data_IF_967784436115
#
_entry.id   IF_967784436115
#
_cell.length_a   1.000
_cell.length_b   1.000
_cell.length_c   1.000
_cell.angle_alpha   90.00
_cell.angle_beta   90.00
_cell.angle_gamma   90.00
#
_symmetry.space_group_name_H-M   'P 1'
#
loop_
_entity.id
_entity.type
_entity.pdbx_description
1 polymer ?
#
# COMPACT_ATOMS: atom_id res chain seq x y z
N UNK A 1 -0.80 -5.19 -37.74
CA UNK A 1 -1.57 -4.59 -36.55
C UNK A 1 -1.04 -5.04 -35.64
N UNK A 2 -0.08 -4.83 -34.97
CA UNK A 2 0.27 -5.08 -33.59
C UNK A 2 -0.83 -4.32 -32.78
N UNK A 3 -0.93 -5.52 -31.77
CA UNK A 3 -1.79 -5.55 -30.28
C UNK A 3 -0.28 -5.24 -29.68
N UNK A 4 -0.69 -4.36 -28.84
CA UNK A 4 -0.13 -3.63 -27.75
C UNK A 4 -1.01 -3.91 -26.69
N UNK A 5 -0.45 -5.20 -25.67
CA UNK A 5 -0.75 -5.38 -24.43
C UNK A 5 -0.25 -4.62 -23.43
N UNK A 6 -1.31 -3.81 -22.94
CA UNK A 6 -0.69 -3.15 -21.71
C UNK A 6 -0.75 -3.84 -20.50
N UNK A 7 0.80 -3.70 -19.94
CA UNK A 7 0.57 -4.40 -18.74
C UNK A 7 -0.33 -3.48 -18.29
N UNK A 8 -1.13 -4.60 -17.08
CA UNK A 8 -2.25 -4.28 -16.06
C UNK A 8 -1.23 -4.14 -14.97
N UNK A 9 -0.59 -2.43 -14.81
CA UNK A 9 -0.07 -2.25 -14.20
C UNK A 9 -1.17 -1.53 -13.00
N UNK A 10 -0.54 -2.12 -11.22
CA UNK A 10 -0.90 -1.63 -9.83
C UNK A 10 -0.73 -2.52 -9.63
N UNK A 11 0.78 -2.62 -9.02
CA UNK A 11 1.29 -2.44 -8.19
C UNK A 11 2.30 -1.25 -7.32
N UNK A 12 1.08 -0.88 -6.36
CA UNK A 12 1.65 0.46 -5.72
C UNK A 12 2.77 -0.46 -4.61
N UNK A 13 3.85 -0.32 -5.22
CA UNK A 13 4.62 -1.33 -3.86
C UNK A 13 5.31 0.40 -2.62
N UNK A 14 4.71 0.60 -1.57
CA UNK A 14 5.16 0.80 -0.19
C UNK A 14 6.32 0.97 0.06
N UNK A 15 7.21 1.82 0.09
CA UNK A 15 8.63 2.12 1.05
C UNK A 15 9.10 2.92 2.11
N UNK A 16 9.93 1.96 2.79
CA UNK A 16 10.32 2.73 3.89
C UNK A 16 11.39 3.66 3.79
N UNK A 17 10.92 4.99 3.94
CA UNK A 17 12.19 6.15 3.93
C UNK A 17 13.13 6.14 4.75
N UNK A 18 13.24 5.23 5.50
CA UNK A 18 14.49 5.24 6.75
C UNK A 18 15.37 3.94 6.01
N UNK A 19 15.46 2.46 5.13
CA UNK A 19 16.02 1.77 4.58
C UNK A 19 16.20 2.06 3.50
N UNK A 20 15.31 2.11 2.69
CA UNK A 20 14.65 2.60 1.60
C UNK A 20 14.48 1.33 0.79
N UNK A 21 14.06 0.49 1.61
CA UNK A 21 13.28 -0.70 0.72
C UNK A 21 11.74 -1.12 1.38
N UNK A 22 11.24 -1.95 0.75
CA UNK A 22 9.82 -2.03 0.15
C UNK A 22 9.22 -2.60 0.98
N UNK A 23 8.22 -2.37 1.65
CA UNK A 23 7.58 -2.31 2.97
C UNK A 23 6.25 -3.85 2.15
N UNK A 24 6.43 -4.68 3.47
CA UNK A 24 5.20 -6.04 3.19
C UNK A 24 4.22 -5.75 4.10
N UNK A 25 3.41 -6.64 4.05
CA UNK A 25 1.85 -6.54 4.60
C UNK A 25 1.80 -6.74 5.80
N UNK A 26 3.37 -7.60 6.36
CA UNK A 26 3.52 -8.25 7.85
C UNK A 26 4.79 -7.29 8.32
N UNK A 27 4.79 -6.38 8.02
CA UNK A 27 6.08 -5.89 7.75
C UNK A 27 5.81 -3.95 8.00
N UNK A 28 4.35 -3.77 8.49
CA UNK A 28 4.61 -2.02 8.00
C UNK A 28 3.50 -2.07 9.47
N UNK A 29 4.61 -0.66 10.02
CA UNK A 29 3.80 -0.71 11.59
C UNK A 29 3.62 1.47 10.96
N UNK A 30 2.89 1.64 11.57
CA UNK A 30 2.66 3.08 11.74
C UNK A 30 2.85 3.53 13.34
N UNK A 31 3.30 5.18 13.26
CA UNK A 31 2.62 5.66 14.49
C UNK A 31 1.10 7.06 14.63
N UNK A 32 1.33 6.91 15.84
CA UNK A 32 -0.03 8.54 15.71
C UNK A 32 -0.19 9.58 15.11
N UNK A 33 1.33 9.99 14.11
CA UNK A 33 0.89 10.50 13.12
C UNK A 33 0.79 9.61 12.03
N UNK A 34 0.50 8.58 12.09
CA UNK A 34 0.04 7.63 10.85
C UNK A 34 1.11 7.52 9.77
N UNK A 35 2.02 8.17 9.68
CA UNK A 35 3.33 7.69 8.69
C UNK A 35 4.36 6.29 8.98
N UNK A 36 4.22 5.68 7.86
CA UNK A 36 4.60 3.83 7.81
C UNK A 36 6.04 3.37 7.37
N UNK A 37 6.68 2.79 8.40
CA UNK A 37 8.06 2.33 7.80
C UNK A 37 8.15 0.42 8.47
N UNK A 38 9.23 -0.15 8.69
CA UNK A 38 9.36 -1.31 9.20
C UNK A 38 9.81 -0.96 10.86
N UNK A 39 9.58 -2.44 11.74
CA UNK A 39 9.05 -2.12 13.02
C UNK A 39 10.71 -1.71 13.35
N UNK A 40 11.75 -2.82 12.85
CA UNK A 40 13.11 -2.27 13.27
C UNK A 40 13.47 -1.08 13.18
N UNK A 41 13.33 -0.34 12.44
CA UNK A 41 13.95 0.59 11.74
C UNK A 41 12.63 2.07 12.43
N UNK A 42 11.54 2.16 12.54
CA UNK A 42 11.11 2.53 13.48
C UNK A 42 11.64 2.49 14.79
N UNK A 43 12.00 1.64 15.32
CA UNK A 43 12.08 1.29 16.96
C UNK A 43 13.49 2.19 17.27
N UNK A 44 14.28 1.71 16.30
CA UNK A 44 15.53 2.63 16.29
C UNK A 44 15.45 3.80 16.15
N UNK A 45 14.70 4.68 15.46
CA UNK A 45 14.84 5.85 15.26
C UNK A 45 14.29 7.04 16.58
N UNK A 46 13.26 5.58 17.08
CA UNK A 46 12.13 6.70 18.43
C UNK A 46 13.13 6.27 19.59
N UNK A 47 13.81 5.39 19.43
CA UNK A 47 14.56 4.69 20.86
C UNK A 47 15.54 5.77 20.98
N UNK A 48 16.04 6.59 19.93
CA UNK A 48 17.11 7.68 19.70
C UNK A 48 16.65 9.23 19.58
N UNK A 49 15.61 9.23 18.96
CA UNK A 49 15.36 10.84 18.62
C UNK A 49 13.58 11.34 19.41
N UNK A 50 13.03 9.97 19.67
CA UNK A 50 11.43 10.61 20.10
C UNK A 50 10.69 11.35 19.14
N UNK A 51 11.26 11.13 17.21
CA UNK A 51 9.93 11.90 16.42
C UNK A 51 9.93 11.22 15.69
N UNK A 52 8.65 11.60 15.00
CA UNK A 52 8.69 10.82 13.23
C UNK A 52 9.62 11.43 12.31
N UNK A 53 10.37 10.70 11.72
CA UNK A 53 11.23 10.93 10.32
C UNK A 53 10.84 11.69 9.45
N UNK A 54 9.53 12.05 9.13
CA UNK A 54 8.64 12.35 8.01
C UNK A 54 8.07 13.46 8.09
N UNK A 55 7.58 13.92 9.41
CA UNK A 55 6.87 14.92 9.74
C UNK A 55 7.03 15.19 11.17
N UNK A 56 8.39 14.89 11.74
CA UNK A 56 8.89 15.66 13.01
C UNK A 56 7.80 15.60 14.74
N UNK A 57 6.39 15.06 14.23
CA UNK A 57 5.46 15.29 15.61
C UNK A 57 5.91 14.11 16.30
N UNK A 58 6.11 14.55 17.71
CA UNK A 58 6.89 13.50 19.25
C UNK A 58 6.04 12.21 18.85
N UNK A 59 6.74 11.37 18.91
CA UNK A 59 6.45 9.70 18.82
C UNK A 59 7.11 8.98 19.55
N UNK A 60 6.98 7.68 20.43
CA UNK A 60 7.19 7.12 21.17
C UNK A 60 7.35 5.60 20.93
N UNK A 61 7.91 4.92 21.87
CA UNK A 61 7.64 3.00 21.71
C UNK A 61 5.93 2.87 21.70
N UNK A 62 5.25 3.56 22.51
CA UNK A 62 3.99 3.11 23.24
C UNK A 62 3.31 3.65 21.53
N UNK A 63 3.47 4.23 21.05
CA UNK A 63 3.02 5.12 19.52
C UNK A 63 2.79 3.91 18.56
N UNK A 64 4.17 3.18 18.55
CA UNK A 64 4.31 2.05 17.49
C UNK A 64 2.44 0.96 17.44
N UNK A 65 2.29 0.90 16.35
CA UNK A 65 1.55 0.07 16.14
C UNK A 65 1.32 -0.88 14.30
N UNK A 66 1.49 -1.90 14.73
CA UNK A 66 0.91 -3.00 13.09
C UNK A 66 -0.03 -2.10 12.19
N UNK A 67 -0.23 -2.36 11.41
CA UNK A 67 -0.75 -2.08 10.55
C UNK A 67 -1.29 -3.54 9.84
N UNK A 68 -2.62 -3.94 10.51
CA UNK A 68 -3.54 -5.19 9.51
C UNK A 68 -4.57 -5.00 8.57
N UNK A 69 -3.97 -4.98 7.47
CA UNK A 69 -4.99 -5.08 6.08
C UNK A 69 -5.87 -6.02 5.99
N UNK A 70 -6.71 -5.72 6.08
CA UNK A 70 -8.12 -6.76 5.56
C UNK A 70 -7.62 -7.31 3.73
N UNK A 71 -7.48 -8.52 3.54
CA UNK A 71 -7.32 -8.60 1.87
C UNK A 71 -8.73 -8.19 1.44
N UNK A 72 -8.85 -7.51 0.14
CA UNK A 72 -9.85 -7.75 -0.53
C UNK A 72 -10.07 -8.55 -1.40
N UNK A 73 -10.88 -9.60 -0.62
CA UNK A 73 -11.27 -11.37 -1.14
C UNK A 73 -11.74 -10.90 -2.45
N UNK A 74 -11.40 -10.76 -3.63
CA UNK A 74 -12.07 -10.78 -5.28
C UNK A 74 -13.44 -10.52 -5.19
N UNK A 75 -13.91 -9.35 -5.10
CA UNK A 75 -15.42 -9.12 -5.59
C UNK A 75 -15.00 -8.81 -7.38
N UNK A 76 -15.80 -10.31 -7.34
CA UNK A 76 -15.70 -10.92 -8.76
C UNK A 76 -16.38 -9.39 -9.68
N UNK A 77 -15.64 -8.70 -10.68
CA UNK A 77 -16.63 -7.85 -11.28
C UNK A 77 -16.66 -9.15 -12.42
N UNK A 78 -17.98 -8.77 -12.65
CA UNK A 78 -18.86 -9.89 -13.61
C UNK A 78 -19.19 -8.42 -14.22
N UNK A 79 -17.91 -7.96 -14.81
CA UNK A 79 -18.52 -7.13 -16.20
C UNK A 79 -18.74 -7.83 -17.12
N UNK A 80 -20.18 -8.25 -16.67
CA UNK A 80 -20.97 -9.01 -17.82
C UNK A 80 -20.85 -8.18 -19.19
N UNK A 81 -19.85 -8.29 -20.20
CA UNK A 81 -20.39 -7.89 -21.44
C UNK A 81 -21.69 -7.66 -22.04
N UNK A 82 -22.38 -7.08 -22.03
CA UNK A 82 -23.87 -7.02 -22.12
C UNK A 82 -23.59 -7.05 -23.70
N UNK A 83 -23.27 -7.84 -24.12
CA UNK A 83 -23.46 -8.15 -25.88
C UNK A 83 -24.58 -7.24 -26.36
N UNK A 84 -24.46 -6.27 -27.00
CA UNK A 84 -25.74 -5.88 -27.76
C UNK A 84 -25.36 -6.68 -29.33
N UNK A 85 -26.67 -7.75 -29.49
CA UNK A 85 -26.53 -8.15 -30.57
C UNK A 85 -27.28 -7.30 -31.51
N UNK A 86 -26.61 -6.15 -32.68
CA UNK A 86 -27.11 -5.08 -33.45
C UNK A 86 -27.43 -6.35 -34.91
N UNK A 87 -29.00 -6.43 -35.16
CA UNK A 87 -29.23 -7.00 -36.15
C UNK A 87 -29.02 -6.05 -37.14
N UNK A 88 -28.16 -6.03 -37.72
CA UNK A 88 -28.48 -5.29 -39.08
C UNK A 88 -29.45 -5.82 -40.02
N UNK A 89 -30.22 -5.19 -40.27
CA UNK A 89 -31.45 -5.05 -41.18
C UNK A 89 -30.80 -4.44 -42.47
N UNK A 90 -29.97 -5.36 -43.32
CA UNK A 90 -29.99 -5.02 -45.14
C UNK A 90 -31.06 -4.12 -45.49
#
# INVERSE_FOLDING_TARGET
MSIILIPKMSSTTFICIICSEPLTSDNMFSISCGHVFHEDCMTQIISQKKYCPQCRKVATLKDVRQIHLQPLDNMQTKSESNKIKVRWKI
#
